data_IF_765545470434
#
_entry.id   IF_765545470434
#
_cell.length_a   1.000
_cell.length_b   1.000
_cell.length_c   1.000
_cell.angle_alpha   90.00
_cell.angle_beta   90.00
_cell.angle_gamma   90.00
#
_symmetry.space_group_name_H-M   'P 1'
#
loop_
_entity.id
_entity.type
_entity.pdbx_description
1 polymer ?
#
# COMPACT_ATOMS: atom_id res chain seq x y z
N UNK A 1 0.17 28.07 -39.46
CA UNK A 1 1.46 28.04 -38.75
C UNK A 1 1.35 28.63 -37.06
N UNK A 2 1.59 29.88 -37.16
CA UNK A 2 1.62 30.69 -35.96
C UNK A 2 0.82 29.81 -34.60
N UNK A 3 -0.22 29.09 -34.80
CA UNK A 3 -1.26 28.85 -33.96
C UNK A 3 -0.79 27.34 -33.27
N UNK A 4 0.23 26.96 -34.27
CA UNK A 4 0.02 25.24 -34.41
C UNK A 4 1.79 25.76 -33.37
N UNK A 5 2.09 26.64 -33.78
CA UNK A 5 3.65 26.73 -32.77
C UNK A 5 3.19 27.35 -31.60
N UNK A 6 2.42 28.45 -31.55
CA UNK A 6 1.84 28.63 -29.96
C UNK A 6 1.53 27.55 -29.30
N UNK A 7 0.56 27.22 -29.42
CA UNK A 7 0.42 25.62 -28.83
C UNK A 7 1.20 24.92 -28.62
N UNK A 8 1.80 24.51 -29.47
CA UNK A 8 2.74 23.97 -28.88
C UNK A 8 3.97 24.35 -27.42
N UNK A 9 4.17 25.60 -27.72
CA UNK A 9 4.90 25.77 -27.04
C UNK A 9 3.86 26.19 -25.45
N UNK A 10 2.64 26.50 -25.73
CA UNK A 10 2.17 26.49 -24.11
C UNK A 10 1.82 24.73 -23.59
N UNK A 11 2.14 23.92 -24.53
CA UNK A 11 1.81 22.36 -24.11
C UNK A 11 3.17 22.14 -23.33
N UNK A 12 4.32 22.65 -23.79
CA UNK A 12 5.51 22.11 -23.31
C UNK A 12 5.59 22.56 -22.06
N UNK A 13 5.11 23.88 -21.95
CA UNK A 13 4.99 24.41 -20.05
C UNK A 13 3.70 23.89 -19.58
N UNK A 14 2.86 23.51 -20.04
CA UNK A 14 1.99 22.94 -18.93
C UNK A 14 1.73 21.09 -18.61
N UNK A 15 2.14 21.04 -20.08
CA UNK A 15 2.61 19.12 -19.56
C UNK A 15 3.17 19.13 -18.32
N UNK A 16 4.77 19.44 -17.79
CA UNK A 16 5.13 18.62 -16.24
C UNK A 16 4.24 19.46 -15.13
N UNK A 17 3.31 19.96 -15.20
CA UNK A 17 2.38 20.87 -14.33
C UNK A 17 1.07 19.60 -14.28
N UNK A 18 0.75 18.66 -15.08
CA UNK A 18 -0.24 17.78 -15.23
C UNK A 18 0.85 16.34 -14.63
N UNK A 19 1.43 15.86 -15.36
CA UNK A 19 2.51 14.78 -14.57
C UNK A 19 2.75 15.15 -12.80
N UNK A 20 2.97 15.90 -12.38
CA UNK A 20 2.94 16.21 -10.85
C UNK A 20 1.57 16.28 -10.27
N UNK A 21 0.49 16.64 -10.82
CA UNK A 21 -0.85 16.69 -10.33
C UNK A 21 -1.32 14.95 -10.80
N UNK A 22 -0.81 14.39 -11.32
CA UNK A 22 -1.60 12.74 -11.82
C UNK A 22 -0.90 11.95 -10.77
N UNK A 23 0.36 12.32 -10.59
CA UNK A 23 1.33 11.72 -9.24
C UNK A 23 0.78 11.67 -7.94
N UNK A 24 0.42 13.11 -7.58
CA UNK A 24 0.05 13.37 -6.45
C UNK A 24 -1.44 12.85 -6.52
N UNK A 25 -2.18 12.71 -7.57
CA UNK A 25 -3.62 12.37 -7.07
C UNK A 25 -3.59 10.36 -6.79
N UNK A 26 -2.71 10.00 -7.71
CA UNK A 26 -2.22 8.43 -7.29
C UNK A 26 -1.55 8.21 -6.01
N UNK A 27 -0.68 8.91 -5.80
CA UNK A 27 -0.41 8.53 -4.78
C UNK A 27 -1.36 8.81 -3.30
N UNK A 28 -1.65 9.63 -3.23
CA UNK A 28 -3.18 10.21 -2.44
C UNK A 28 -3.93 8.68 -2.63
N UNK A 29 -4.40 8.49 -3.93
CA UNK A 29 -5.49 7.41 -3.75
C UNK A 29 -4.75 5.98 -3.00
N UNK A 30 -3.68 5.66 -3.40
CA UNK A 30 -2.56 4.54 -2.72
C UNK A 30 -2.79 4.66 -1.45
N UNK A 31 -2.35 5.96 -0.89
CA UNK A 31 -2.21 5.80 0.41
C UNK A 31 -4.15 5.59 1.24
N UNK A 32 -4.83 6.46 0.77
CA UNK A 32 -5.99 6.00 1.04
C UNK A 32 -6.59 4.92 0.95
N UNK A 33 -6.51 4.22 0.22
CA UNK A 33 -6.75 2.77 0.12
C UNK A 33 -5.85 1.92 0.68
N UNK A 34 -5.00 2.23 0.86
CA UNK A 34 -4.36 1.10 1.89
C UNK A 34 -4.56 1.23 3.09
N UNK A 35 -4.48 2.97 3.95
CA UNK A 35 -5.28 3.17 5.24
C UNK A 35 -6.26 2.43 5.58
N UNK A 36 -7.16 2.63 4.29
CA UNK A 36 -9.11 2.07 4.66
C UNK A 36 -8.85 0.42 4.36
N UNK A 37 -8.14 -0.15 3.69
CA UNK A 37 -7.79 -1.97 4.09
C UNK A 37 -7.09 -2.29 5.45
N UNK A 38 -6.23 -1.59 5.58
CA UNK A 38 -5.29 -1.89 6.84
C UNK A 38 -6.68 -1.80 8.28
N UNK A 39 -7.43 -0.68 8.26
CA UNK A 39 -8.68 -0.64 9.02
C UNK A 39 -9.44 -1.67 8.98
N UNK A 40 -10.31 -1.82 7.53
CA UNK A 40 -10.93 -3.05 7.27
C UNK A 40 -10.61 -4.75 8.07
N UNK A 41 -9.08 -4.88 7.52
CA UNK A 41 -8.72 -5.90 7.83
C UNK A 41 -8.71 -6.13 9.89
N UNK A 42 -8.38 -5.09 10.63
CA UNK A 42 -8.15 -4.64 11.39
C UNK A 42 -9.69 -5.13 12.28
N UNK A 43 -10.59 -4.12 11.62
CA UNK A 43 -11.70 -4.58 12.09
C UNK A 43 -12.70 -5.64 12.02
N UNK A 44 -12.02 -6.49 10.41
CA UNK A 44 -12.49 -7.73 10.46
C UNK A 44 -11.91 -8.87 11.37
N UNK A 45 -11.02 -9.23 11.70
CA UNK A 45 -10.09 -9.77 12.77
C UNK A 45 -10.78 -9.46 14.03
N UNK A 46 -11.31 -8.44 14.62
CA UNK A 46 -11.81 -8.00 15.77
C UNK A 46 -13.48 -9.37 15.55
N UNK A 47 -14.18 -8.28 14.15
CA UNK A 47 -15.25 -9.51 14.58
C UNK A 47 -15.45 -11.05 14.01
N UNK A 48 -14.01 -11.72 13.78
CA UNK A 48 -13.81 -12.84 13.71
C UNK A 48 -13.60 -13.12 14.71
N UNK A 49 -12.37 -12.73 15.92
CA UNK A 49 -11.38 -13.52 16.35
C UNK A 49 -10.47 -13.93 16.75
N UNK A 50 -9.83 -12.65 15.20
CA UNK A 50 -8.74 -12.82 14.84
C UNK A 50 -8.46 -13.45 13.44
N UNK A 51 -7.18 -13.84 13.15
CA UNK A 51 -6.80 -14.46 11.95
C UNK A 51 -6.97 -14.04 10.33
N UNK A 52 -7.01 -12.52 10.80
CA UNK A 52 -7.25 -11.56 9.03
C UNK A 52 -5.76 -11.42 8.85
N UNK A 53 -5.22 -11.14 7.59
CA UNK A 53 -4.22 -11.00 7.05
C UNK A 53 -4.33 -10.18 5.85
N UNK A 54 -3.58 -9.21 6.55
CA UNK A 54 -3.14 -8.63 4.67
C UNK A 54 -1.80 -8.62 4.28
N UNK A 55 -1.69 -8.87 2.79
CA UNK A 55 -0.55 -9.23 2.42
C UNK A 55 -0.51 -8.88 1.12
N UNK A 56 0.38 -8.51 0.64
CA UNK A 56 1.13 -8.11 -0.76
C UNK A 56 0.85 -9.18 -1.79
N UNK A 57 0.48 -9.20 -2.89
CA UNK A 57 0.35 -10.29 -4.10
C UNK A 57 0.77 -9.79 -4.75
N UNK A 58 1.72 -10.76 -6.26
CA UNK A 58 2.30 -9.99 -7.34
C UNK A 58 0.85 -10.28 -8.15
N UNK A 59 -0.26 -11.18 -7.93
CA UNK A 59 -1.32 -11.16 -9.19
C UNK A 59 -2.70 -11.32 -7.86
N UNK A 60 -3.00 -10.32 -7.13
CA UNK A 60 -3.91 -9.83 -6.28
C UNK A 60 -5.33 -10.38 -7.30
N UNK A 61 -5.24 -10.07 -8.18
CA UNK A 61 -6.60 -10.22 -9.29
C UNK A 61 -6.50 -11.76 -9.54
N UNK A 62 -5.90 -12.47 -9.06
CA UNK A 62 -6.24 -13.89 -9.47
C UNK A 62 -6.59 -15.01 -8.27
N UNK A 63 -7.38 -15.54 -9.13
CA UNK A 63 -8.40 -16.44 -7.96
C UNK A 63 -8.11 -17.18 -7.11
N UNK A 64 -6.69 -17.47 -7.45
CA UNK A 64 -4.97 -18.02 -6.50
C UNK A 64 -4.95 -16.86 -6.39
N UNK A 65 -4.64 -15.76 -6.06
CA UNK A 65 -4.10 -14.76 -5.23
C UNK A 65 -3.63 -15.40 -3.72
N UNK A 66 -2.13 -15.13 -3.52
CA UNK A 66 -1.03 -15.76 -2.36
C UNK A 66 -0.44 -14.46 -2.26
N UNK A 67 0.07 -14.64 -1.01
CA UNK A 67 0.54 -13.86 -0.24
C UNK A 67 2.46 -13.71 -0.98
N UNK A 68 3.04 -12.57 -1.43
CA UNK A 68 3.92 -12.76 -2.26
C UNK A 68 5.51 -13.01 -1.22
N UNK A 69 5.95 -13.73 -1.65
CA UNK A 69 7.86 -14.17 -0.50
C UNK A 69 8.70 -13.10 -0.35
N UNK A 70 8.48 -11.97 -1.01
CA UNK A 70 9.68 -10.93 -1.05
C UNK A 70 8.79 -9.22 -1.74
N UNK A 71 9.48 -8.28 -1.11
CA UNK A 71 8.78 -6.92 -1.17
C UNK A 71 8.91 -7.21 -2.79
N UNK A 72 9.86 -7.33 -3.89
CA UNK A 72 9.51 -7.33 -5.36
C UNK A 72 10.05 -5.84 -5.85
N UNK A 73 10.62 -5.82 -6.97
CA UNK A 73 10.63 -4.13 -7.27
C UNK A 73 9.72 -3.36 -7.41
N UNK A 74 8.54 -3.39 -7.16
CA UNK A 74 7.26 -2.42 -6.85
C UNK A 74 7.03 -2.23 -5.62
N UNK A 75 7.50 -3.60 -4.90
CA UNK A 75 6.58 -3.44 -3.44
C UNK A 75 5.25 -3.73 -3.50
N UNK A 76 4.72 -2.75 -2.32
CA UNK A 76 2.85 -2.90 -2.43
C UNK A 76 2.60 -2.24 -3.49
N UNK A 77 3.02 -1.69 -4.38
CA UNK A 77 2.61 -1.15 -5.59
C UNK A 77 1.91 -1.85 -6.74
N UNK A 78 2.19 -3.39 -6.73
CA UNK A 78 1.77 -4.54 -7.29
C UNK A 78 0.37 -4.80 -6.48
N UNK A 79 -0.18 -4.35 -5.41
CA UNK A 79 -1.07 -4.68 -4.57
C UNK A 79 -1.25 -5.68 -3.51
N UNK A 80 -2.07 -6.01 -2.98
CA UNK A 80 -2.55 -6.63 -1.68
C UNK A 80 -4.06 -7.08 -1.73
N UNK A 81 -3.88 -8.04 -0.95
CA UNK A 81 -5.02 -9.13 -0.22
C UNK A 81 -5.18 -8.86 1.26
N UNK A 82 -7.02 -9.38 1.30
CA UNK A 82 -7.24 -9.43 2.64
C UNK A 82 -8.21 -10.73 2.80
N UNK A 83 -7.47 -11.81 3.63
CA UNK A 83 -7.90 -12.51 3.48
C UNK A 83 -8.43 -13.42 5.09
N UNK A 84 -9.26 -14.33 5.47
CA UNK A 84 -8.96 -14.68 6.43
C UNK A 84 -8.26 -15.98 6.44
N UNK A 85 -7.03 -16.14 7.82
CA UNK A 85 -6.27 -16.82 7.67
C UNK A 85 -6.62 -18.08 8.63
N UNK A 86 -7.36 -19.40 7.73
CA UNK A 86 -8.06 -20.23 9.05
C UNK A 86 -6.94 -21.06 9.79
N UNK A 87 -5.86 -21.69 9.41
CA UNK A 87 -4.79 -22.62 9.58
C UNK A 87 -3.92 -21.37 10.73
N UNK A 88 -3.36 -20.45 10.66
CA UNK A 88 -2.83 -19.56 11.36
C UNK A 88 -1.11 -19.71 10.60
N UNK A 89 -1.35 -19.67 9.57
CA UNK A 89 0.23 -20.00 8.37
C UNK A 89 0.64 -18.78 7.86
N UNK A 90 -0.32 -17.66 8.12
CA UNK A 90 -0.25 -16.50 7.14
C UNK A 90 -0.34 -16.37 6.12
N UNK A 91 -0.50 -17.23 4.99
CA UNK A 91 -0.03 -17.79 3.36
C UNK A 91 -2.13 -18.27 3.42
N UNK A 92 -2.10 -17.73 2.06
CA UNK A 92 -3.37 -17.76 1.45
C UNK A 92 -3.55 -19.24 0.91
N UNK A 93 -4.06 -20.22 1.54
CA UNK A 93 -4.87 -21.33 0.69
C UNK A 93 -5.93 -21.07 -0.18
N UNK A 94 -6.38 -22.15 -0.89
CA UNK A 94 -7.72 -22.21 -1.90
C UNK A 94 -8.66 -22.35 -0.62
N UNK A 95 -8.93 -23.17 0.74
CA UNK A 95 -9.60 -23.04 1.73
C UNK A 95 -10.38 -21.61 2.51
N UNK A 96 -9.26 -20.79 2.21
CA UNK A 96 -9.52 -19.55 3.05
C UNK A 96 -9.92 -18.54 1.89
N UNK A 97 -11.15 -17.76 2.75
CA UNK A 97 -11.76 -16.64 2.21
C UNK A 97 -11.51 -15.37 2.05
N UNK A 98 -10.80 -14.66 0.61
CA UNK A 98 -10.78 -13.27 0.06
C UNK A 98 -11.94 -12.86 0.70
N UNK A 99 -11.17 -11.59 1.27
CA UNK A 99 -12.44 -10.80 1.99
C UNK A 99 -12.24 -9.09 1.06
N UNK A 100 -11.29 -8.95 0.21
CA UNK A 100 -10.75 -7.69 -0.25
C UNK A 100 -9.46 -8.10 -0.94
N UNK A 101 -9.75 -7.49 -2.32
CA UNK A 101 -8.70 -7.18 -2.56
C UNK A 101 -8.41 -5.97 -3.57
N UNK A 102 -7.23 -5.56 -3.71
CA UNK A 102 -6.59 -4.78 -4.12
C UNK A 102 -5.79 -4.62 -5.30
N UNK A 103 -6.35 -4.09 -6.52
CA UNK A 103 -5.55 -4.78 -7.59
C UNK A 103 -3.89 -3.72 -8.01
N UNK A 104 -3.15 -3.96 -8.86
CA UNK A 104 -1.96 -2.91 -9.04
C UNK A 104 -2.32 -1.73 -9.26
N UNK A 105 -1.60 -0.59 -8.38
CA UNK A 105 -1.58 0.80 -8.58
C UNK A 105 -0.80 1.28 -9.73
N UNK A 106 -1.63 1.44 -11.18
CA UNK A 106 -0.42 1.76 -12.38
C UNK A 106 -0.60 3.24 -11.72
N UNK A 107 -0.48 4.23 -11.50
CA UNK A 107 0.14 5.54 -11.58
C UNK A 107 1.03 5.59 -10.00
N UNK A 108 1.14 4.60 -9.26
CA UNK A 108 2.49 4.47 -8.54
C UNK A 108 3.43 3.49 -8.59
N UNK A 109 4.69 3.65 -9.23
CA UNK A 109 5.97 2.84 -9.65
C UNK A 109 6.48 1.80 -8.46
N UNK A 110 6.36 2.38 -7.21
CA UNK A 110 6.91 1.86 -5.88
C UNK A 110 6.38 2.13 -4.92
N UNK A 111 5.60 1.12 -4.05
CA UNK A 111 5.57 1.23 -2.62
C UNK A 111 6.37 0.73 -1.89
N UNK A 112 7.61 1.00 -1.36
CA UNK A 112 8.63 0.25 -0.84
C UNK A 112 8.25 0.29 0.82
N UNK A 113 8.12 -0.60 1.68
CA UNK A 113 8.28 -0.85 3.18
C UNK A 113 9.76 -1.00 3.66
N UNK A 114 10.13 0.04 4.85
CA UNK A 114 11.09 -0.59 5.93
C UNK A 114 11.13 -2.04 6.06
N UNK A 115 12.05 -2.47 5.83
CA UNK A 115 12.46 -4.17 6.82
C UNK A 115 12.10 -4.97 6.20
N UNK A 116 10.94 -5.14 4.51
CA UNK A 116 10.73 -5.81 3.73
C UNK A 116 9.14 -6.84 4.06
N UNK A 117 8.37 -6.06 4.65
CA UNK A 117 7.02 -6.67 5.49
C UNK A 117 6.65 -7.02 4.28
N UNK A 118 5.80 -7.85 3.98
CA UNK A 118 5.24 -8.72 2.46
C UNK A 118 3.92 -9.06 3.23
N UNK A 119 3.57 -8.55 4.71
CA UNK A 119 2.90 -9.26 5.67
C UNK A 119 1.95 -8.62 6.49
N UNK A 120 0.88 -7.99 7.17
CA UNK A 120 0.48 -7.66 8.48
C UNK A 120 -1.04 -8.43 8.65
N UNK A 121 -0.34 -9.75 9.58
CA UNK A 121 -1.79 -10.46 10.55
C UNK A 121 -2.32 -9.34 11.64
N UNK A 122 -3.33 -9.83 11.64
CA UNK A 122 -4.55 -8.98 13.09
C UNK A 122 -4.66 -10.38 13.96
N UNK A 123 -4.89 -10.25 15.24
CA UNK A 123 -5.32 -10.80 16.43
C UNK A 123 -6.82 -10.04 16.67
N UNK A 124 -7.41 -11.55 17.13
CA UNK A 124 -8.44 -10.48 17.77
C UNK A 124 -9.14 -9.36 18.92
N UNK A 125 -7.70 -8.55 19.19
CA UNK A 125 -7.30 -7.69 19.55
C UNK A 125 -7.28 -6.15 18.73
N UNK A 126 -7.56 -6.60 17.46
CA UNK A 126 -6.88 -5.95 16.17
C UNK A 126 -5.33 -5.60 16.17
N UNK A 127 -4.05 -5.84 17.16
CA UNK A 127 -2.89 -5.59 17.23
C UNK A 127 -2.13 -6.65 16.03
N UNK A 128 -1.27 -6.55 15.63
CA UNK A 128 -0.55 -6.97 14.85
C UNK A 128 0.19 -8.19 15.43
N UNK A 129 0.07 -9.54 14.83
CA UNK A 129 0.88 -10.54 15.25
C UNK A 129 2.46 -9.95 14.18
N UNK A 130 3.05 -11.47 14.98
CA UNK A 130 4.54 -11.43 13.89
C UNK A 130 4.15 -12.80 13.31
N UNK A 131 4.68 -12.75 11.72
CA UNK A 131 5.65 -11.45 11.74
C UNK A 131 5.14 -10.04 10.96
N UNK A 132 4.09 -9.80 11.16
CA UNK A 132 3.54 -8.30 10.84
C UNK A 132 3.89 -7.85 12.39
N UNK A 133 4.83 -6.64 11.77
CA UNK A 133 5.14 -5.61 12.82
C UNK A 133 4.83 -4.29 12.60
N UNK A 134 5.48 -3.50 13.41
CA UNK A 134 5.36 -1.73 13.02
C UNK A 134 6.42 -1.80 11.26
N UNK A 135 5.65 -1.14 10.89
CA UNK A 135 6.75 -0.60 9.34
C UNK A 135 5.96 0.69 9.04
N UNK A 136 7.18 1.12 8.23
CA UNK A 136 7.00 2.17 7.10
C UNK A 136 7.00 1.75 5.84
N UNK A 137 6.24 2.42 5.07
CA UNK A 137 5.45 2.39 3.70
C UNK A 137 5.80 3.42 2.99
N UNK A 138 6.41 3.46 2.37
CA UNK A 138 7.10 5.19 1.43
C UNK A 138 6.12 4.90 0.11
N UNK A 139 5.46 5.46 -0.31
CA UNK A 139 4.04 5.62 -1.45
C UNK A 139 5.39 6.50 -2.58
N UNK A 140 5.59 6.36 -3.35
CA UNK A 140 5.82 6.71 -4.16
C UNK A 140 7.67 6.43 -4.35
N UNK A 141 8.31 5.92 -5.72
CA UNK A 141 9.45 5.82 -5.55
C UNK A 141 10.88 7.39 -5.72
N UNK A 142 12.04 6.76 -5.66
CA UNK A 142 13.02 7.91 -5.32
C UNK A 142 13.07 8.69 -6.26
N UNK A 143 12.57 8.33 -8.12
CA UNK A 143 12.17 9.58 -8.59
C UNK A 143 11.59 11.10 -8.69
N UNK A 144 10.53 10.58 -7.78
CA UNK A 144 9.75 11.41 -7.37
C UNK A 144 10.07 12.71 -6.08
N UNK A 145 9.90 13.99 -6.43
CA UNK A 145 10.19 14.82 -5.13
C UNK A 145 9.79 14.14 -3.91
N UNK A 146 10.43 14.96 -3.25
CA UNK A 146 10.11 14.01 -1.31
C UNK A 146 9.05 15.12 -1.06
N UNK A 147 8.51 16.00 -1.63
CA UNK A 147 7.27 16.75 -1.17
C UNK A 147 6.12 15.70 -2.06
N UNK A 148 6.08 15.13 -2.77
CA UNK A 148 5.10 14.23 -3.90
C UNK A 148 4.76 13.29 -3.43
N UNK A 149 5.79 12.54 -2.80
CA UNK A 149 6.20 11.34 -2.04
C UNK A 149 5.54 11.23 -0.35
N UNK A 150 5.02 9.97 0.09
CA UNK A 150 3.65 10.03 1.46
C UNK A 150 4.36 8.77 1.85
N UNK A 151 4.82 9.09 3.29
CA UNK A 151 5.36 8.16 4.43
C UNK A 151 4.08 7.41 5.18
N UNK A 152 3.92 6.38 5.13
CA UNK A 152 2.71 5.68 6.00
C UNK A 152 3.24 4.87 7.21
N UNK A 153 2.88 4.86 8.29
CA UNK A 153 3.31 4.54 9.67
C UNK A 153 2.13 3.26 9.81
N UNK A 154 3.04 2.47 10.34
CA UNK A 154 2.14 1.24 10.76
C UNK A 154 2.79 0.76 12.47
N UNK A 155 1.66 0.64 13.71
CA UNK A 155 2.17 0.55 14.94
C UNK A 155 1.87 -0.88 14.96
N UNK A 156 2.44 -1.35 15.73
CA UNK A 156 2.14 -2.78 16.55
C UNK A 156 0.85 -2.89 17.06
N UNK A 157 0.14 -2.14 17.25
CA UNK A 157 -1.16 -1.91 17.78
C UNK A 157 -2.19 -1.62 16.65
N UNK A 158 -1.60 -2.04 15.43
CA UNK A 158 -2.42 -2.08 13.76
C UNK A 158 -3.32 -0.98 13.41
N UNK A 159 -3.05 0.48 14.20
CA UNK A 159 -3.14 1.64 13.36
C UNK A 159 -2.05 2.09 12.37
N UNK A 160 -2.56 2.41 10.97
CA UNK A 160 -2.10 3.18 10.04
C UNK A 160 -2.57 4.64 10.03
N UNK A 161 -1.01 5.48 9.59
CA UNK A 161 -1.53 6.93 9.87
C UNK A 161 -0.42 7.29 8.60
N UNK A 162 -0.53 8.55 8.38
CA UNK A 162 0.32 9.16 7.41
C UNK A 162 1.10 9.83 7.94
N UNK A 163 2.21 9.80 8.05
CA UNK A 163 3.64 10.32 8.56
C UNK A 163 3.61 11.93 8.13
N UNK A 164 3.96 12.10 6.61
CA UNK A 164 4.22 13.20 6.16
C UNK A 164 4.79 12.73 4.81
N UNK A 165 5.64 13.78 3.96
CA UNK A 165 5.99 13.53 2.87
C UNK A 165 6.93 12.51 3.01
N UNK A 166 7.73 12.43 1.85
CA UNK A 166 9.02 11.29 1.87
C UNK A 166 10.32 11.85 2.31
N UNK A 167 10.14 12.89 3.42
CA UNK A 167 11.49 13.01 4.41
C UNK A 167 10.82 12.54 6.08
N UNK A 168 9.78 12.33 6.28
CA UNK A 168 9.20 11.98 7.36
C UNK A 168 9.71 10.74 7.97
N UNK A 169 9.45 10.50 9.29
CA UNK A 169 9.97 9.18 9.73
C UNK A 169 8.96 8.59 10.75
N UNK A 170 8.79 7.43 10.34
CA UNK A 170 8.03 6.73 12.03
C UNK A 170 9.14 6.48 13.23
N UNK A 171 8.49 7.75 13.99
CA UNK A 171 9.03 7.89 15.52
C UNK A 171 8.85 6.21 15.86
N UNK A 172 9.92 5.97 17.55
CA UNK A 172 9.66 4.95 18.09
C UNK A 172 8.69 4.60 18.62
N UNK A 173 7.14 5.64 18.77
CA UNK A 173 5.91 4.88 18.97
C UNK A 173 4.77 4.97 17.88
N UNK A 174 4.97 4.48 16.49
CA UNK A 174 4.23 3.77 15.68
C UNK A 174 3.17 3.40 15.95
#
# INVERSE_FOLDING_TARGET
MVVVALVALILTLAAPSFTRLFNAAAISSGVNQFLADMRFARSEAVRRGGGVVLCRSEDPESPSAACAASAGSQGWASGWIVFHDLDGNGARNGLESLLRVQAPNSGIHTIAADGTPTIFRFGATGRLLAPGSAASLHFGGPELDASLRRVVCVSPAGRARIAGDGTAACGVNG
#
